data_IF_408996078322
#
_entry.id   IF_408996078322
#
_cell.length_a   1.000
_cell.length_b   1.000
_cell.length_c   1.000
_cell.angle_alpha   90.00
_cell.angle_beta   90.00
_cell.angle_gamma   90.00
#
_symmetry.space_group_name_H-M   'P 1'
#
loop_
_entity.id
_entity.type
_entity.pdbx_description
1 polymer ?
#
# COMPACT_ATOMS: atom_id res chain seq x y z
N UNK A 1 -3.74 11.91 8.81
CA UNK A 1 -4.53 12.70 9.47
C UNK A 1 -3.50 13.68 9.89
N UNK A 2 -3.82 14.15 10.21
CA UNK A 2 -2.50 15.09 11.66
C UNK A 2 -3.34 15.06 12.61
N UNK A 3 -2.19 15.28 13.93
CA UNK A 3 -2.99 15.21 15.18
C UNK A 3 -3.63 16.14 15.33
N UNK A 4 -5.07 15.89 16.17
CA UNK A 4 -6.33 16.85 16.39
C UNK A 4 -6.41 16.95 18.18
N UNK A 5 -5.99 18.13 18.99
CA UNK A 5 -6.03 18.04 20.17
C UNK A 5 -8.07 18.27 20.26
N UNK A 6 -8.56 17.04 20.36
CA UNK A 6 -9.88 16.75 20.73
C UNK A 6 -10.32 17.40 22.26
N UNK A 7 -10.02 17.75 22.85
CA UNK A 7 -10.33 18.03 24.31
C UNK A 7 -10.45 19.51 24.48
N UNK A 8 -10.18 20.23 22.95
CA UNK A 8 -10.19 21.91 23.05
C UNK A 8 -11.72 21.99 21.73
N UNK A 9 -12.31 23.07 21.67
CA UNK A 9 -13.10 23.12 20.83
C UNK A 9 -12.52 24.05 19.35
N UNK A 10 -11.44 24.62 19.41
CA UNK A 10 -10.29 25.05 18.63
C UNK A 10 -9.97 23.44 17.85
N UNK A 11 -9.54 22.40 18.20
CA UNK A 11 -9.00 21.04 17.76
C UNK A 11 -10.61 20.26 16.94
N UNK A 12 -10.89 20.82 17.48
CA UNK A 12 -12.60 20.01 16.98
C UNK A 12 -13.04 20.63 15.67
N UNK A 13 -12.83 21.85 15.83
CA UNK A 13 -13.01 22.71 14.67
C UNK A 13 -11.95 22.94 13.37
N UNK A 14 -10.95 22.44 13.93
CA UNK A 14 -9.59 22.15 13.04
C UNK A 14 -9.98 20.61 12.50
N UNK A 15 -10.45 19.46 13.48
CA UNK A 15 -10.59 18.44 12.50
C UNK A 15 -11.80 18.44 11.64
N UNK A 16 -12.77 19.08 11.52
CA UNK A 16 -14.05 19.10 10.90
C UNK A 16 -13.55 20.14 9.86
N UNK A 17 -12.57 20.78 9.59
CA UNK A 17 -12.57 21.81 8.73
C UNK A 17 -11.42 21.02 7.82
N UNK A 18 -10.67 20.30 8.10
CA UNK A 18 -9.83 19.00 7.69
C UNK A 18 -10.36 17.93 7.09
N UNK A 19 -11.35 17.40 7.70
CA UNK A 19 -12.64 16.76 6.88
C UNK A 19 -13.35 16.81 6.23
N UNK A 20 -13.88 18.38 6.28
CA UNK A 20 -14.68 18.92 5.22
C UNK A 20 -13.48 19.45 3.77
N UNK A 21 -12.35 19.71 3.85
CA UNK A 21 -11.28 19.76 2.82
C UNK A 21 -10.90 18.77 2.06
N UNK A 22 -11.01 17.42 3.23
CA UNK A 22 -10.35 16.35 2.56
C UNK A 22 -11.71 15.73 1.78
N UNK A 23 -13.14 15.78 2.12
CA UNK A 23 -14.24 15.33 1.32
C UNK A 23 -13.81 15.85 -0.35
N UNK A 24 -13.41 16.56 -0.67
CA UNK A 24 -13.56 16.95 -1.60
C UNK A 24 -12.33 16.22 -2.93
N UNK A 25 -11.39 15.65 -2.31
CA UNK A 25 -10.17 15.03 -2.85
C UNK A 25 -10.32 13.90 -3.39
N UNK A 26 -11.88 13.12 -2.50
CA UNK A 26 -12.06 11.11 -3.25
C UNK A 26 -11.04 10.85 -2.68
N UNK A 27 -10.14 10.95 -1.61
CA UNK A 27 -8.89 10.41 -0.45
C UNK A 27 -10.07 10.02 0.29
N UNK A 28 -9.22 8.70 1.15
CA UNK A 28 -9.60 7.83 2.22
C UNK A 28 -8.69 8.52 2.72
N UNK A 29 -9.14 8.99 4.24
CA UNK A 29 -8.36 10.02 5.33
C UNK A 29 -8.19 8.72 6.29
N UNK A 30 -7.14 8.73 6.74
CA UNK A 30 -6.58 7.56 8.09
C UNK A 30 -6.06 9.06 9.01
N UNK A 31 -6.17 7.86 10.15
CA UNK A 31 -5.84 8.48 11.61
C UNK A 31 -4.39 8.30 11.89
N UNK A 32 -3.81 9.34 12.28
CA UNK A 32 -2.13 9.86 12.67
C UNK A 32 -1.43 8.16 13.16
N UNK A 33 -2.33 7.37 13.80
CA UNK A 33 -2.29 6.69 14.63
C UNK A 33 -1.51 4.71 13.63
N UNK A 34 -2.56 5.08 12.73
CA UNK A 34 -2.92 4.53 11.36
C UNK A 34 -1.47 4.63 10.38
N UNK A 35 -1.28 5.54 10.06
CA UNK A 35 -0.30 6.47 9.61
C UNK A 35 0.76 5.60 10.30
N UNK A 36 1.37 6.26 11.08
CA UNK A 36 2.37 5.31 12.05
C UNK A 36 2.75 4.09 12.03
N UNK A 37 1.44 3.23 12.26
CA UNK A 37 1.68 1.74 12.37
C UNK A 37 2.12 1.45 10.61
N UNK A 38 1.42 1.94 9.62
CA UNK A 38 2.06 1.39 8.35
C UNK A 38 3.15 1.94 8.19
N UNK A 39 4.20 3.15 8.35
CA UNK A 39 4.96 3.70 8.45
C UNK A 39 6.59 2.77 9.14
N UNK A 40 5.75 2.43 10.29
CA UNK A 40 6.99 0.99 10.72
C UNK A 40 6.66 -0.05 10.39
N UNK A 41 5.49 -0.60 10.14
CA UNK A 41 5.57 -1.83 8.81
C UNK A 41 6.67 -1.80 7.90
N UNK A 42 6.49 -0.42 7.17
CA UNK A 42 7.14 -0.58 5.98
C UNK A 42 8.80 -0.40 6.34
N UNK A 43 9.04 0.82 7.50
CA UNK A 43 10.49 0.75 7.96
C UNK A 43 10.94 -0.87 8.40
N UNK A 44 10.35 -1.65 8.87
CA UNK A 44 10.94 -2.75 9.41
C UNK A 44 10.83 -3.77 7.83
N UNK A 45 10.05 -3.60 7.31
CA UNK A 45 10.24 -4.28 5.81
C UNK A 45 11.81 -4.06 4.97
N UNK A 46 12.09 -2.41 5.21
CA UNK A 46 13.46 -1.87 4.55
C UNK A 46 14.64 -2.22 5.03
N UNK A 47 14.35 -2.44 6.77
CA UNK A 47 15.57 -3.29 7.97
C UNK A 47 15.88 -4.51 7.16
N UNK A 48 15.00 -5.40 6.47
CA UNK A 48 16.16 -6.53 6.40
C UNK A 48 16.46 -6.47 4.55
N UNK A 49 17.85 -6.82 4.28
CA UNK A 49 18.39 -6.69 3.09
C UNK A 49 17.51 -6.86 1.92
N UNK A 50 17.34 -7.98 2.00
CA UNK A 50 16.36 -8.76 1.45
C UNK A 50 15.24 -8.11 0.70
N UNK A 51 14.25 -7.68 1.52
CA UNK A 51 13.06 -6.66 2.11
C UNK A 51 13.12 -5.70 1.24
N UNK A 52 14.02 -5.17 1.64
CA UNK A 52 14.74 -3.61 0.83
C UNK A 52 15.08 -4.01 -0.54
N UNK A 53 15.98 -4.83 -0.74
CA UNK A 53 16.33 -5.43 -2.58
C UNK A 53 14.78 -5.52 -3.07
N UNK A 54 14.24 -6.48 -2.74
CA UNK A 54 12.59 -6.68 -3.33
C UNK A 54 11.86 -5.26 -3.87
N UNK A 55 11.74 -4.41 -2.87
CA UNK A 55 10.68 -3.24 -2.75
C UNK A 55 11.86 -1.94 -3.76
N UNK A 56 13.07 -1.81 -3.58
CA UNK A 56 13.45 -0.85 -4.53
C UNK A 56 14.03 -1.38 -5.68
N UNK A 57 14.26 -2.54 -6.09
CA UNK A 57 14.84 -3.34 -7.61
C UNK A 57 13.53 -2.53 -8.72
N UNK A 58 14.30 -2.68 -9.63
CA UNK A 58 13.77 -2.26 -10.99
C UNK A 58 12.60 -3.11 -11.20
N UNK A 59 11.42 -2.85 -11.59
CA UNK A 59 10.25 -3.97 -11.57
C UNK A 59 8.64 -3.03 -12.08
N UNK A 60 7.67 -4.05 -12.62
CA UNK A 60 6.66 -3.57 -12.94
C UNK A 60 5.84 -4.06 -11.81
N UNK A 61 5.01 -3.26 -10.88
CA UNK A 61 3.48 -3.36 -10.08
C UNK A 61 2.67 -3.50 -10.57
N UNK A 62 1.75 -4.57 -9.87
CA UNK A 62 0.33 -4.54 -10.32
C UNK A 62 0.21 -4.79 -11.92
N UNK A 63 1.37 -5.83 -12.83
CA UNK A 63 1.34 -6.13 -13.88
C UNK A 63 0.14 -7.30 -13.98
N UNK A 64 -1.07 -7.14 -14.93
CA UNK A 64 -1.67 -8.46 -15.43
C UNK A 64 -1.50 -9.64 -16.35
N UNK A 65 -1.17 -10.29 -16.05
CA UNK A 65 -0.15 -11.57 -17.35
C UNK A 65 -1.11 -12.10 -17.39
N UNK A 66 -1.89 -12.98 -18.58
CA UNK A 66 -3.16 -13.50 -19.24
C UNK A 66 -2.40 -14.71 -19.91
N UNK A 67 -3.11 -15.95 -20.04
CA UNK A 67 -2.51 -17.28 -20.54
C UNK A 67 -3.56 -17.86 -20.49
N UNK A 68 -3.51 -18.77 -22.05
CA UNK A 68 -4.22 -20.03 -22.27
C UNK A 68 -3.70 -21.24 -21.62
N UNK A 69 -4.29 -21.75 -20.21
CA UNK A 69 -4.26 -22.98 -19.96
C UNK A 69 -4.00 -24.14 -21.16
N UNK A 70 -2.74 -24.92 -21.19
CA UNK A 70 -2.82 -25.59 -22.44
C UNK A 70 -3.29 -26.97 -22.89
N UNK A 71 -3.91 -27.83 -20.72
CA UNK A 71 -4.70 -28.68 -20.55
C UNK A 71 -6.29 -28.36 -20.79
N UNK A 72 -6.64 -27.43 -20.14
CA UNK A 72 -7.96 -27.14 -20.10
C UNK A 72 -8.88 -26.09 -21.74
N UNK A 73 -7.92 -25.15 -21.85
CA UNK A 73 -8.59 -24.34 -22.94
C UNK A 73 -8.69 -22.93 -22.25
N UNK A 74 -9.01 -22.91 -21.35
CA UNK A 74 -9.13 -21.74 -20.11
C UNK A 74 -8.52 -20.88 -20.24
N UNK A 75 -8.73 -19.63 -20.47
CA UNK A 75 -8.03 -18.58 -19.93
C UNK A 75 -8.04 -17.69 -19.04
N UNK A 76 -6.30 -18.13 -18.45
CA UNK A 76 -6.18 -17.76 -16.84
C UNK A 76 -5.47 -16.34 -16.67
N UNK A 77 -6.14 -15.63 -15.71
CA UNK A 77 -5.20 -14.43 -15.57
C UNK A 77 -4.81 -14.45 -14.07
N UNK A 78 -2.85 -13.88 -13.69
CA UNK A 78 -3.09 -13.32 -12.66
C UNK A 78 -2.01 -12.04 -12.73
N UNK A 79 -2.35 -11.48 -11.04
CA UNK A 79 -2.17 -9.70 -11.17
C UNK A 79 -1.17 -9.92 -10.09
N UNK A 80 0.40 -10.15 -10.05
CA UNK A 80 1.51 -10.17 -9.04
C UNK A 80 1.57 -8.61 -8.73
N UNK A 81 1.40 -8.46 -7.51
CA UNK A 81 2.03 -7.36 -6.19
C UNK A 81 2.96 -6.48 -7.17
N UNK A 82 4.24 -7.79 -7.60
CA UNK A 82 5.64 -6.48 -8.06
C UNK A 82 6.34 -8.12 -8.91
N UNK A 83 6.64 -7.74 -10.08
CA UNK A 83 7.85 -8.70 -11.19
C UNK A 83 8.89 -8.08 -11.24
N UNK A 84 10.36 -8.43 -10.80
CA UNK A 84 11.58 -7.92 -11.11
C UNK A 84 12.04 -8.70 -12.32
N UNK A 85 12.00 -8.01 -13.54
CA UNK A 85 12.22 -9.16 -14.50
C UNK A 85 13.88 -9.21 -14.56
N UNK A 86 14.30 -8.49 -14.53
CA UNK A 86 16.22 -8.87 -14.66
C UNK A 86 16.53 -10.55 -14.14
N UNK A 87 15.78 -10.93 -12.84
CA UNK A 87 15.95 -12.11 -12.28
C UNK A 87 14.92 -12.77 -12.38
N UNK A 88 13.60 -12.73 -12.69
CA UNK A 88 12.68 -13.18 -12.73
C UNK A 88 12.06 -13.54 -11.77
N UNK A 89 11.99 -12.50 -11.07
CA UNK A 89 11.32 -12.63 -9.12
C UNK A 89 10.26 -12.15 -9.58
N UNK A 90 9.38 -12.67 -8.66
CA UNK A 90 8.00 -12.28 -8.37
C UNK A 90 7.38 -12.46 -6.78
N UNK A 91 7.15 -10.71 -6.52
CA UNK A 91 6.52 -10.72 -4.99
C UNK A 91 5.89 -10.52 -5.23
N UNK A 92 4.86 -10.62 -4.02
CA UNK A 92 3.87 -10.57 -3.25
C UNK A 92 3.25 -10.09 -1.87
N UNK A 93 3.11 -9.46 -2.00
CA UNK A 93 2.79 -8.45 -0.52
C UNK A 93 1.94 -9.61 0.32
N UNK A 94 1.97 -9.84 1.73
CA UNK A 94 1.02 -9.88 2.68
C UNK A 94 1.03 -9.79 3.79
N UNK A 95 -0.03 -9.05 4.53
CA UNK A 95 -0.28 -9.04 6.34
C UNK A 95 -0.63 -10.08 6.62
N UNK A 96 -0.52 -10.02 8.05
CA UNK A 96 -1.20 -11.28 9.03
C UNK A 96 -1.52 -10.42 10.24
N UNK A 97 -2.46 -10.96 10.90
CA UNK A 97 -2.97 -10.52 12.26
C UNK A 97 -1.59 -11.27 13.16
#
# INVERSE_FOLDING_TARGET
APEFNRRTNAGKEEEKAFLMECASTGKTVITAEEGRKIELMYQSVMALPLGQWLVESAGHAESSIYWEDPETGILCRCRPDKIIPEFHWIMDVKTTA
#
